data_IF_862533491346
#
_entry.id   IF_862533491346
#
_cell.length_a   1.000
_cell.length_b   1.000
_cell.length_c   1.000
_cell.angle_alpha   90.00
_cell.angle_beta   90.00
_cell.angle_gamma   90.00
#
_symmetry.space_group_name_H-M   'P 1'
#
loop_
_entity.id
_entity.type
_entity.pdbx_description
1 polymer ?
#
# COMPACT_ATOMS: atom_id res chain seq x y z
N UNK A 1 15.51 13.58 4.19
CA UNK A 1 15.46 12.85 3.35
C UNK A 1 14.38 12.76 2.18
N UNK A 2 15.02 12.62 1.03
CA UNK A 2 13.72 12.95 0.23
C UNK A 2 13.74 11.47 -0.57
N UNK A 3 12.35 10.37 0.00
CA UNK A 3 12.34 9.66 -0.29
C UNK A 3 11.78 9.70 -2.08
N UNK A 4 12.26 8.45 -3.04
CA UNK A 4 11.68 8.56 -4.42
C UNK A 4 9.91 8.46 -4.10
N UNK A 5 9.36 9.73 -4.55
CA UNK A 5 7.49 9.50 -4.42
C UNK A 5 7.35 9.26 -5.85
N UNK A 6 5.46 9.01 -5.92
CA UNK A 6 5.70 8.51 -7.60
C UNK A 6 5.30 10.00 -8.47
N UNK A 7 5.91 11.02 -7.75
CA UNK A 7 6.10 11.66 -8.82
C UNK A 7 7.21 12.61 -8.94
N UNK A 8 8.23 11.85 -8.35
CA UNK A 8 9.91 12.15 -8.64
C UNK A 8 10.41 11.53 -9.96
N UNK A 9 11.23 12.26 -10.62
CA UNK A 9 11.64 12.12 -12.08
C UNK A 9 12.47 10.98 -12.22
N UNK A 10 11.69 9.47 -13.04
CA UNK A 10 12.79 8.36 -13.10
C UNK A 10 13.69 9.01 -13.83
N UNK A 11 14.86 8.09 -12.98
CA UNK A 11 16.00 7.61 -13.78
C UNK A 11 16.47 7.18 -14.98
N UNK A 12 17.32 8.12 -15.81
CA UNK A 12 17.08 7.16 -17.15
C UNK A 12 18.14 5.37 -16.72
N UNK A 13 18.05 4.52 -18.08
CA UNK A 13 19.37 3.55 -17.93
C UNK A 13 20.25 3.29 -17.34
N UNK A 14 20.75 4.84 -17.91
CA UNK A 14 22.44 4.37 -17.75
C UNK A 14 22.57 5.06 -16.27
N UNK A 15 21.84 5.61 -15.51
CA UNK A 15 22.13 6.17 -14.01
C UNK A 15 21.91 4.84 -13.38
N UNK A 16 20.88 3.97 -13.64
CA UNK A 16 20.44 2.59 -12.63
C UNK A 16 21.87 1.47 -13.39
N UNK A 17 23.48 2.30 -14.21
CA UNK A 17 23.86 0.72 -14.17
C UNK A 17 24.88 0.70 -12.94
N UNK A 18 24.60 0.15 -11.87
CA UNK A 18 25.28 -1.28 -11.17
C UNK A 18 26.92 -0.82 -11.24
N UNK A 19 27.73 0.20 -10.36
CA UNK A 19 29.39 0.42 -10.91
C UNK A 19 30.02 -0.57 -9.82
N UNK A 20 31.50 -1.21 -10.04
CA UNK A 20 31.63 -2.12 -9.28
C UNK A 20 32.12 -0.96 -7.76
N UNK A 21 32.59 -2.22 -6.71
CA UNK A 21 32.92 -1.44 -5.97
C UNK A 21 34.27 -0.94 -5.92
N UNK A 22 34.43 0.18 -5.82
CA UNK A 22 35.68 1.10 -5.40
C UNK A 22 36.48 0.46 -4.48
N UNK A 23 38.10 0.14 -5.23
CA UNK A 23 39.11 -0.32 -4.59
C UNK A 23 39.11 -0.10 -2.86
N UNK A 24 39.08 1.21 -2.98
CA UNK A 24 38.90 1.66 -1.10
C UNK A 24 38.18 1.40 -0.34
N UNK A 25 37.29 1.25 -0.65
CA UNK A 25 35.82 0.46 -0.05
C UNK A 25 36.15 -1.14 0.34
N UNK A 26 36.22 -1.49 -0.92
CA UNK A 26 36.83 -3.51 -0.62
C UNK A 26 37.88 -3.66 -0.11
N UNK A 27 38.86 -2.81 0.43
CA UNK A 27 39.71 -3.08 1.82
C UNK A 27 39.57 -3.01 2.71
N UNK A 28 38.30 -2.41 3.18
CA UNK A 28 37.14 -2.51 4.31
C UNK A 28 36.59 -3.76 5.16
N UNK A 29 36.63 -4.27 3.87
CA UNK A 29 36.00 -5.80 3.95
C UNK A 29 34.63 -5.57 4.88
N UNK A 30 33.65 -4.89 3.66
CA UNK A 30 32.29 -4.61 4.64
C UNK A 30 31.42 -5.68 4.19
N UNK A 31 30.31 -5.84 4.81
CA UNK A 31 29.25 -7.28 4.40
C UNK A 31 27.99 -6.50 3.11
N UNK A 32 28.55 -6.52 1.88
CA UNK A 32 27.77 -6.87 1.27
C UNK A 32 26.73 -7.29 0.61
N UNK A 33 25.66 -5.96 0.42
CA UNK A 33 24.36 -6.26 0.01
C UNK A 33 24.10 -5.99 -1.43
N UNK A 34 23.78 -7.13 -2.42
CA UNK A 34 23.50 -6.24 -4.18
C UNK A 34 22.16 -6.48 -4.12
N UNK A 35 21.75 -5.55 -5.01
CA UNK A 35 20.54 -4.77 -5.30
C UNK A 35 20.13 -4.39 -6.15
N UNK A 36 18.93 -4.09 -6.99
CA UNK A 36 18.78 -3.34 -8.17
C UNK A 36 18.80 -1.44 -7.48
N UNK A 37 19.59 -1.02 -8.60
CA UNK A 37 19.52 0.09 -8.52
C UNK A 37 18.08 1.19 -9.09
N UNK A 38 17.70 1.77 -7.83
CA UNK A 38 16.51 2.57 -8.69
C UNK A 38 16.65 3.61 -8.27
N UNK A 39 17.67 4.33 -7.82
CA UNK A 39 18.29 5.99 -7.91
C UNK A 39 19.70 5.45 -8.02
N UNK A 40 20.42 6.87 -8.76
CA UNK A 40 21.71 7.13 -8.29
C UNK A 40 22.00 8.11 -7.54
N UNK A 41 23.20 7.85 -6.39
CA UNK A 41 23.48 8.76 -5.33
C UNK A 41 24.37 7.52 -4.35
N UNK A 42 24.83 8.34 -3.17
CA UNK A 42 25.49 7.53 -2.02
C UNK A 42 24.60 7.98 -0.98
N UNK A 43 23.77 7.09 -0.32
CA UNK A 43 23.00 6.81 0.82
C UNK A 43 23.82 7.13 2.15
N UNK A 44 23.52 7.88 3.19
CA UNK A 44 24.25 7.29 4.54
C UNK A 44 23.51 7.18 5.56
N UNK A 45 22.91 6.52 6.44
CA UNK A 45 21.62 6.92 7.47
C UNK A 45 22.15 5.11 8.28
N UNK A 46 20.59 5.25 8.88
CA UNK A 46 20.65 4.41 10.44
C UNK A 46 19.48 3.16 9.30
N UNK A 47 19.57 1.85 9.54
CA UNK A 47 18.69 1.10 9.04
C UNK A 47 17.23 1.05 10.03
N UNK A 48 16.69 1.64 9.29
CA UNK A 48 15.23 1.28 10.63
C UNK A 48 14.33 0.18 9.32
N UNK A 49 14.13 -0.93 10.32
CA UNK A 49 13.63 -2.17 10.21
C UNK A 49 11.97 -1.69 9.70
N UNK A 50 11.81 -1.67 8.81
CA UNK A 50 10.07 -2.10 8.70
C UNK A 50 9.00 -3.28 8.50
N UNK A 51 8.63 -3.35 9.87
CA UNK A 51 7.81 -4.66 9.98
C UNK A 51 5.90 -4.50 9.28
N UNK A 52 5.77 -5.51 8.62
CA UNK A 52 4.31 -5.58 8.56
C UNK A 52 3.77 -6.12 9.78
N UNK A 53 2.55 -5.41 10.53
CA UNK A 53 1.87 -5.91 11.42
C UNK A 53 0.97 -7.10 11.02
N UNK A 54 0.98 -8.05 11.64
CA UNK A 54 -0.14 -9.49 10.93
C UNK A 54 -1.69 -8.66 11.50
N UNK A 55 -2.34 -9.02 9.81
CA UNK A 55 -3.94 -8.52 10.25
C UNK A 55 -4.79 -9.76 11.41
N UNK A 56 -4.04 -10.93 11.46
CA UNK A 56 -4.75 -11.82 12.17
C UNK A 56 -4.92 -11.61 13.42
N UNK A 57 -4.45 -10.60 14.24
CA UNK A 57 -5.27 -9.76 15.37
C UNK A 57 -6.72 -8.97 15.18
N UNK A 58 -6.58 -8.31 13.70
CA UNK A 58 -8.18 -7.82 13.61
C UNK A 58 -9.26 -9.26 13.05
N UNK A 59 -8.68 -10.28 12.45
CA UNK A 59 -9.52 -10.96 12.40
C UNK A 59 -10.16 -12.19 13.74
N UNK A 60 -9.26 -12.08 14.66
CA UNK A 60 -9.53 -12.60 15.67
C UNK A 60 -10.86 -11.96 16.50
N UNK A 61 -11.33 -10.45 16.44
CA UNK A 61 -12.00 -9.56 16.66
C UNK A 61 -13.54 -10.00 16.31
N UNK A 62 -14.30 -10.41 17.33
CA UNK A 62 -15.26 -10.82 17.37
C UNK A 62 -16.80 -9.84 16.62
N UNK A 63 -17.70 -9.69 16.20
CA UNK A 63 -18.23 -8.98 15.85
C UNK A 63 -19.16 -8.60 16.77
N UNK A 64 -19.33 -7.15 16.59
CA UNK A 64 -20.27 -6.24 17.73
C UNK A 64 -21.55 -5.64 16.69
N UNK A 65 -22.44 -5.40 17.61
CA UNK A 65 -23.67 -4.36 17.04
C UNK A 65 -23.29 -3.24 16.57
N UNK A 66 -21.75 -2.45 17.08
CA UNK A 66 -21.40 -1.21 16.93
C UNK A 66 -20.89 -1.22 15.10
N UNK A 67 -20.69 -2.46 14.54
CA UNK A 67 -19.40 -2.74 13.47
C UNK A 67 -19.96 -1.97 12.27
N UNK A 68 -21.32 -1.92 12.25
CA UNK A 68 -22.19 -1.13 10.90
C UNK A 68 -21.98 0.18 11.04
N UNK A 69 -21.91 1.13 12.36
CA UNK A 69 -21.68 2.23 12.58
C UNK A 69 -20.37 2.25 12.19
N UNK A 70 -19.16 1.27 12.69
CA UNK A 70 -18.41 1.85 12.57
C UNK A 70 -17.67 2.01 11.67
N UNK A 71 -18.17 1.04 10.23
CA UNK A 71 -17.63 1.08 8.76
C UNK A 71 -18.43 2.00 8.34
N UNK A 72 -19.33 2.34 8.01
CA UNK A 72 -19.96 3.78 8.07
C UNK A 72 -19.09 5.16 8.16
N UNK A 73 -18.92 4.94 9.80
CA UNK A 73 -17.79 6.35 9.81
C UNK A 73 -16.28 6.41 9.85
N UNK A 74 -15.88 5.33 9.66
CA UNK A 74 -14.33 4.64 9.18
C UNK A 74 -14.41 5.03 7.47
N UNK A 75 -15.12 4.94 6.83
CA UNK A 75 -15.31 4.79 5.53
C UNK A 75 -15.33 6.74 4.89
N UNK A 76 -16.37 7.03 5.69
CA UNK A 76 -16.57 8.74 5.55
C UNK A 76 -14.95 9.64 5.80
N UNK A 77 -14.83 9.01 7.43
CA UNK A 77 -13.32 9.88 7.83
C UNK A 77 -12.36 9.78 6.87
N UNK A 78 -12.28 8.09 5.93
CA UNK A 78 -11.26 8.15 5.46
C UNK A 78 -11.29 8.12 4.20
N UNK A 79 -12.67 8.80 3.27
CA UNK A 79 -12.78 9.19 1.96
C UNK A 79 -12.48 11.30 2.45
N UNK A 80 -12.63 11.35 3.90
CA UNK A 80 -12.38 13.11 3.52
C UNK A 80 -11.20 13.26 3.71
N UNK A 81 -10.00 12.08 5.14
CA UNK A 81 -8.80 12.21 4.70
C UNK A 81 -7.85 11.92 3.29
N UNK A 82 -8.06 11.47 2.48
CA UNK A 82 -8.12 11.02 1.06
C UNK A 82 -7.91 12.52 0.13
N UNK A 83 -9.70 12.91 0.25
CA UNK A 83 -9.98 14.43 0.25
C UNK A 83 -8.87 15.47 0.14
N UNK A 84 -8.70 15.28 1.46
CA UNK A 84 -7.39 16.61 1.97
C UNK A 84 -6.48 16.37 1.03
N UNK A 85 -5.90 15.28 0.96
CA UNK A 85 -4.89 14.75 0.89
C UNK A 85 -4.47 15.33 -0.94
N UNK A 86 -5.65 14.64 -1.45
CA UNK A 86 -5.91 15.14 -3.02
C UNK A 86 -6.09 16.62 -2.85
N UNK A 87 -6.17 17.30 -2.83
CA UNK A 87 -5.46 18.57 -2.46
C UNK A 87 -4.87 19.29 -2.63
N UNK A 88 -3.72 18.71 -1.98
CA UNK A 88 -2.37 19.16 -1.67
C UNK A 88 -1.50 18.27 -2.62
N UNK A 89 -1.69 17.46 -3.56
CA UNK A 89 -1.04 16.41 -4.33
C UNK A 89 -1.46 17.17 -5.88
N UNK A 90 -0.44 16.63 -6.54
CA UNK A 90 -0.25 16.88 -7.55
C UNK A 90 0.07 15.52 -8.55
N UNK A 91 0.47 15.45 -10.24
CA UNK A 91 0.90 14.61 -10.58
C UNK A 91 0.61 13.21 -10.80
N UNK A 92 1.18 12.03 -10.34
CA UNK A 92 0.67 10.87 -10.54
C UNK A 92 0.42 10.05 -9.09
N UNK A 93 0.64 10.82 -7.90
CA UNK A 93 0.51 10.62 -6.36
C UNK A 93 -1.08 11.11 -6.39
N UNK A 94 -1.37 12.19 -7.46
CA UNK A 94 -2.80 12.46 -7.55
C UNK A 94 -3.62 11.09 -7.93
N UNK A 95 -3.69 10.85 -9.45
CA UNK A 95 -3.89 9.43 -9.87
C UNK A 95 -4.35 8.58 -9.04
N UNK A 96 -3.09 7.90 -8.45
CA UNK A 96 -3.77 7.09 -7.63
C UNK A 96 -4.18 7.25 -6.10
N UNK A 97 -4.24 8.57 -5.64
CA UNK A 97 -4.96 8.63 -4.61
C UNK A 97 -6.40 8.67 -4.86
N UNK A 98 -6.92 9.02 -5.93
CA UNK A 98 -7.94 9.54 -6.64
C UNK A 98 -8.98 8.24 -6.68
N UNK A 99 -7.90 7.14 -7.33
CA UNK A 99 -8.02 5.27 -7.63
C UNK A 99 -8.82 5.04 -6.44
N UNK A 100 -7.69 5.18 -4.94
CA UNK A 100 -8.39 4.69 -3.56
C UNK A 100 -9.75 5.81 -3.85
N UNK A 101 -9.81 6.96 -3.38
CA UNK A 101 -10.78 7.48 -3.11
C UNK A 101 -11.78 6.59 -3.74
N UNK A 102 -11.93 6.48 -4.99
CA UNK A 102 -13.04 6.28 -6.20
C UNK A 102 -12.98 4.21 -5.79
N UNK A 103 -12.24 4.01 -4.87
CA UNK A 103 -12.66 2.25 -4.71
C UNK A 103 -13.29 2.04 -3.13
N UNK A 104 -13.15 3.28 -2.48
CA UNK A 104 -13.48 3.28 -1.01
C UNK A 104 -14.71 3.88 -0.89
N UNK A 105 -15.50 4.73 -1.78
CA UNK A 105 -16.92 5.55 -2.48
C UNK A 105 -17.49 4.32 -3.39
N UNK A 106 -17.18 3.20 -4.08
CA UNK A 106 -18.16 2.17 -4.29
C UNK A 106 -18.98 1.58 -3.18
N UNK A 107 -20.31 1.71 -4.21
CA UNK A 107 -21.51 1.06 -2.84
C UNK A 107 -21.50 -0.41 -2.94
N UNK A 108 -20.17 -0.90 -4.02
CA UNK A 108 -20.11 -2.58 -3.96
C UNK A 108 -19.09 -2.69 -3.19
N UNK A 109 -18.22 -2.00 -2.34
CA UNK A 109 -16.98 -2.03 -1.99
C UNK A 109 -17.45 -2.22 -0.53
N UNK A 110 -18.14 -1.12 0.13
CA UNK A 110 -19.33 -1.08 1.79
C UNK A 110 -19.71 -2.35 1.40
N UNK A 111 -20.82 -2.78 0.25
CA UNK A 111 -22.07 -3.63 0.36
C UNK A 111 -21.40 -5.27 0.42
N UNK A 112 -20.12 -5.23 -0.30
CA UNK A 112 -19.40 -6.86 0.09
C UNK A 112 -19.63 -7.09 1.56
N UNK A 113 -18.41 -5.83 1.90
CA UNK A 113 -18.25 -5.77 3.50
C UNK A 113 -19.81 -6.32 4.39
N UNK A 114 -20.60 -5.45 4.64
CA UNK A 114 -21.79 -5.04 4.86
C UNK A 114 -22.06 -7.07 4.73
N UNK A 115 -22.33 -7.23 3.97
CA UNK A 115 -22.97 -8.78 3.20
C UNK A 115 -22.06 -9.98 3.70
N UNK A 116 -20.87 -9.99 4.27
CA UNK A 116 -19.95 -10.51 4.92
C UNK A 116 -20.37 -11.14 6.32
N UNK A 117 -20.54 -9.13 7.16
CA UNK A 117 -20.84 -9.62 8.33
C UNK A 117 -22.38 -9.78 8.77
N UNK A 118 -23.14 -9.63 7.62
CA UNK A 118 -24.60 -10.08 7.54
C UNK A 118 -24.48 -11.94 7.77
N UNK A 119 -23.94 -12.30 6.61
CA UNK A 119 -24.30 -13.82 5.78
C UNK A 119 -23.02 -14.81 6.77
N UNK A 120 -21.96 -13.79 6.79
CA UNK A 120 -20.92 -15.15 7.91
C UNK A 120 -20.93 -14.71 8.95
N UNK A 121 -21.19 -13.73 9.61
CA UNK A 121 -21.13 -13.18 11.38
C UNK A 121 -20.02 -12.77 11.44
N UNK A 122 -19.27 -12.47 10.45
CA UNK A 122 -17.59 -11.86 11.01
C UNK A 122 -17.62 -10.46 11.42
N UNK A 123 -16.54 -10.50 12.62
CA UNK A 123 -16.90 -9.04 13.10
C UNK A 123 -16.01 -8.23 11.74
N UNK A 124 -15.91 -6.71 11.86
CA UNK A 124 -15.93 -5.58 11.25
C UNK A 124 -14.16 -6.03 10.27
N UNK A 125 -13.43 -5.93 11.19
CA UNK A 125 -11.80 -6.66 10.86
C UNK A 125 -11.98 -7.46 9.84
N UNK A 126 -12.28 -9.13 10.13
CA UNK A 126 -12.17 -10.22 9.90
C UNK A 126 -13.11 -10.16 8.16
N UNK A 127 -14.54 -9.56 7.84
CA UNK A 127 -15.13 -8.45 6.52
C UNK A 127 -14.44 -8.26 6.18
N UNK A 128 -13.56 -6.81 6.41
CA UNK A 128 -12.90 -6.25 5.67
C UNK A 128 -11.68 -6.98 5.16
N UNK A 129 -10.90 -7.59 5.92
CA UNK A 129 -9.80 -8.59 5.16
C UNK A 129 -10.28 -9.32 4.19
N UNK A 130 -11.57 -10.03 4.09
CA UNK A 130 -12.20 -10.99 3.92
C UNK A 130 -12.69 -10.47 2.31
N UNK A 131 -13.15 -9.06 2.46
CA UNK A 131 -13.26 -8.68 1.38
C UNK A 131 -11.96 -8.18 -0.25
N UNK A 132 -11.39 -7.58 0.92
CA UNK A 132 -9.82 -7.38 -0.19
C UNK A 132 -9.21 -8.48 -0.60
N UNK A 133 -9.21 -9.84 0.03
CA UNK A 133 -8.64 -11.13 -0.31
C UNK A 133 -9.86 -11.53 -1.42
N UNK A 134 -10.41 -11.21 -1.61
CA UNK A 134 -11.77 -11.42 -2.53
C UNK A 134 -11.32 -10.70 -3.91
N UNK A 135 -11.44 -8.89 -3.92
CA UNK A 135 -10.61 -8.19 -4.47
C UNK A 135 -9.40 -8.75 -4.92
N UNK A 136 -8.67 -9.28 -4.72
CA UNK A 136 -7.33 -9.56 -5.07
C UNK A 136 -6.93 -10.60 -6.08
N UNK A 137 -7.97 -11.63 -5.37
CA UNK A 137 -8.06 -12.97 -6.12
C UNK A 137 -9.14 -12.74 -7.61
N UNK A 138 -9.89 -11.87 -7.62
CA UNK A 138 -10.61 -11.45 -8.88
C UNK A 138 -9.58 -11.07 -9.68
N UNK A 139 -8.61 -9.78 -9.58
CA UNK A 139 -7.68 -8.97 -9.97
C UNK A 139 -6.80 -10.03 -10.58
N UNK A 140 -5.91 -10.56 -9.46
CA UNK A 140 -5.27 -11.70 -9.85
C UNK A 140 -5.35 -12.73 -10.71
N UNK A 141 -6.58 -12.95 -11.27
CA UNK A 141 -7.01 -13.88 -12.14
C UNK A 141 -7.29 -13.10 -13.26
N UNK A 142 -7.36 -12.18 -13.74
CA UNK A 142 -7.51 -10.92 -14.72
C UNK A 142 -6.65 -11.41 -15.73
N UNK A 143 -7.01 -11.89 -16.91
CA UNK A 143 -5.84 -11.32 -17.88
C UNK A 143 -4.96 -9.82 -18.62
N UNK A 144 -5.74 -9.03 -17.43
CA UNK A 144 -5.02 -7.63 -17.90
C UNK A 144 -3.93 -7.64 -17.17
N UNK A 145 -2.30 -7.55 -17.73
CA UNK A 145 -1.48 -7.30 -17.07
C UNK A 145 -1.44 -5.87 -16.23
N UNK A 146 -2.43 -4.95 -15.94
CA UNK A 146 -2.45 -3.80 -15.33
C UNK A 146 -3.39 -4.13 -13.84
N UNK A 147 -4.22 -5.11 -14.30
CA UNK A 147 -4.78 -5.47 -13.26
C UNK A 147 -4.41 -6.84 -12.42
N UNK A 148 -3.58 -7.27 -13.01
CA UNK A 148 -2.31 -8.33 -11.92
C UNK A 148 -1.65 -7.47 -11.13
#
# INVERSE_FOLDING_TARGET
>A
MRFIDSDSIQPTQAELTAHPLPRSLSRLNPDLLYGNVLASGVGVGTLTLLQSDSLDSYRAIPASAQDYTRLEHSLATLAEQLNQQLRERDGESKTILSAHLSLIQDDEFAGNIRRLMAEQHQGLGAAIISNMEQVCAKLSASASDYLR
#
